data_IF_331680400451
#
_entry.id   IF_331680400451
#
_cell.length_a   1.000
_cell.length_b   1.000
_cell.length_c   1.000
_cell.angle_alpha   90.00
_cell.angle_beta   90.00
_cell.angle_gamma   90.00
#
_symmetry.space_group_name_H-M   'P 1'
#
loop_
_entity.id
_entity.type
_entity.pdbx_description
1 polymer ?
#
# COMPACT_ATOMS: atom_id res chain seq x y z
N UNK A 1 -6.86 14.24 -3.64
CA UNK A 1 -7.07 12.90 -3.05
C UNK A 1 -7.05 13.11 -1.56
N UNK A 2 -5.59 12.95 -0.36
CA UNK A 2 -5.44 12.58 0.82
C UNK A 2 -6.49 14.03 1.58
N UNK A 3 -6.20 15.01 1.02
CA UNK A 3 -7.00 16.02 1.87
C UNK A 3 -8.50 16.62 1.50
N UNK A 4 -9.06 15.82 0.30
CA UNK A 4 -10.06 15.64 0.17
C UNK A 4 -11.00 14.26 0.84
N UNK A 5 -10.32 13.39 1.56
CA UNK A 5 -10.83 12.02 1.23
C UNK A 5 -10.59 12.29 2.78
N UNK A 6 -10.20 12.90 3.55
CA UNK A 6 -9.81 12.96 4.69
C UNK A 6 -10.35 13.97 6.55
N UNK A 7 -11.09 13.84 7.20
CA UNK A 7 -11.64 14.12 7.94
C UNK A 7 -10.91 15.23 9.22
N UNK A 8 -10.58 16.34 9.44
CA UNK A 8 -9.50 17.21 10.30
C UNK A 8 -9.83 16.41 11.69
N UNK A 9 -8.47 16.16 12.45
CA UNK A 9 -8.01 15.40 13.37
C UNK A 9 -7.93 14.00 13.25
N UNK A 10 -8.66 13.17 11.80
CA UNK A 10 -7.93 12.05 11.77
C UNK A 10 -6.30 11.93 10.78
N UNK A 11 -6.25 10.74 10.79
CA UNK A 11 -4.95 10.71 10.39
C UNK A 11 -5.01 9.34 9.08
N UNK A 12 -6.23 9.02 8.60
CA UNK A 12 -6.64 8.41 7.57
C UNK A 12 -8.29 8.74 6.69
N UNK A 13 -8.13 8.28 5.84
CA UNK A 13 -9.11 8.58 4.80
C UNK A 13 -10.09 7.46 4.41
N UNK A 14 -11.75 7.62 3.71
CA UNK A 14 -11.89 6.32 3.26
C UNK A 14 -12.45 7.34 1.52
N UNK A 15 -12.24 6.41 0.75
CA UNK A 15 -12.92 6.66 -0.78
C UNK A 15 -13.82 5.32 -1.11
N UNK A 16 -14.48 5.84 -1.51
CA UNK A 16 -15.58 5.40 -2.05
C UNK A 16 -14.63 4.51 -3.58
N UNK A 17 -15.47 2.70 -3.75
CA UNK A 17 -14.79 2.34 -4.88
C UNK A 17 -15.39 2.83 -6.17
N UNK A 18 -16.46 2.89 -6.16
CA UNK A 18 -17.20 3.94 -7.29
C UNK A 18 -16.30 5.35 -7.97
N UNK A 19 -14.95 5.79 -7.13
CA UNK A 19 -14.08 6.60 -7.50
C UNK A 19 -12.84 6.64 -7.03
N UNK A 20 -12.76 5.08 -7.47
CA UNK A 20 -11.26 4.43 -7.82
C UNK A 20 -10.23 5.02 -8.43
N UNK A 21 -10.85 5.64 -9.56
CA UNK A 21 -10.02 6.06 -10.59
C UNK A 21 -8.80 7.04 -10.02
N UNK A 22 -9.25 7.61 -8.38
CA UNK A 22 -8.54 8.79 -8.11
C UNK A 22 -7.33 8.44 -8.01
N UNK A 23 -7.32 6.95 -7.45
CA UNK A 23 -5.62 5.90 -7.42
C UNK A 23 -4.49 5.56 -8.09
N UNK A 24 -5.46 6.18 -9.79
CA UNK A 24 -4.68 5.42 -11.46
C UNK A 24 -3.20 6.50 -11.24
N UNK A 25 -2.76 7.38 -10.08
CA UNK A 25 -1.52 8.25 -10.39
C UNK A 25 -0.57 7.31 -9.06
N UNK A 26 -1.54 6.38 -8.26
CA UNK A 26 -0.37 5.45 -7.36
C UNK A 26 0.78 4.96 -7.76
N UNK A 27 2.20 5.04 -7.99
CA UNK A 27 2.57 4.49 -8.18
C UNK A 27 3.09 2.91 -7.35
N UNK A 28 2.99 2.82 -6.01
CA UNK A 28 3.42 1.90 -5.44
C UNK A 28 2.08 1.84 -3.93
N UNK A 29 1.70 0.40 -3.75
CA UNK A 29 0.59 0.38 -2.65
C UNK A 29 1.08 -0.02 -1.68
N UNK A 30 1.26 0.28 -0.33
CA UNK A 30 1.65 -0.38 0.87
C UNK A 30 0.32 -0.75 1.58
N UNK A 31 0.29 -1.74 1.92
CA UNK A 31 -0.52 -2.81 2.68
C UNK A 31 -0.63 -3.42 3.49
N UNK A 32 -1.66 -3.77 4.29
CA UNK A 32 -1.34 -4.72 5.09
C UNK A 32 -2.24 -6.06 4.82
N UNK A 33 -1.67 -7.22 5.25
CA UNK A 33 -2.24 -8.57 4.65
C UNK A 33 -1.16 -9.84 4.30
N UNK A 34 -1.80 -10.53 3.45
CA UNK A 34 -0.76 -11.69 2.71
C UNK A 34 -1.09 -12.09 1.23
N UNK A 35 -0.73 -12.89 0.53
CA UNK A 35 -1.20 -12.67 -0.72
C UNK A 35 -3.10 -13.25 -1.22
N UNK A 36 -3.78 -13.69 -0.08
CA UNK A 36 -4.92 -13.55 -0.35
C UNK A 36 -5.73 -12.45 -0.45
N UNK A 37 -5.17 -11.47 -0.08
CA UNK A 37 -5.49 -9.87 -0.43
C UNK A 37 -5.28 -9.77 -1.54
N UNK A 38 -4.48 -9.92 -2.42
CA UNK A 38 -3.30 -9.34 -3.68
C UNK A 38 -4.62 -10.72 -4.34
N UNK A 39 -4.74 -12.02 -3.90
CA UNK A 39 -5.56 -12.48 -4.63
C UNK A 39 -7.21 -12.00 -5.03
N UNK A 40 -7.64 -11.25 -4.09
CA UNK A 40 -9.02 -10.55 -3.62
C UNK A 40 -8.93 -9.39 -4.66
N UNK A 41 -7.56 -8.27 -4.82
CA UNK A 41 -7.94 -7.47 -5.15
C UNK A 41 -7.73 -7.46 -6.69
N UNK A 42 -6.55 -8.72 -7.62
CA UNK A 42 -6.69 -8.96 -8.40
C UNK A 42 -8.28 -9.83 -9.47
N UNK A 43 -9.27 -10.22 -8.14
CA UNK A 43 -10.16 -11.01 -8.34
C UNK A 43 -11.63 -10.19 -8.63
N UNK A 44 -11.22 -8.88 -8.10
CA UNK A 44 -12.22 -7.54 -8.01
C UNK A 44 -12.77 -6.82 -9.40
N UNK A 45 -13.56 -6.74 -10.05
CA UNK A 45 -13.54 -5.73 -11.22
C UNK A 45 -13.22 -4.26 -11.55
N UNK A 46 -13.28 -3.99 -10.38
CA UNK A 46 -12.74 -1.83 -10.12
C UNK A 46 -11.30 -2.34 -9.89
N UNK A 47 -10.59 -2.57 -8.45
CA UNK A 47 -9.18 -2.79 -7.70
C UNK A 47 -8.40 -3.45 -8.90
N UNK A 48 -8.76 -4.58 -9.51
CA UNK A 48 -7.96 -4.87 -10.85
C UNK A 48 -7.82 -4.11 -11.85
N UNK A 49 -8.19 -3.28 -12.28
CA UNK A 49 -8.01 -2.23 -13.22
C UNK A 49 -7.14 -0.88 -12.88
N UNK A 50 -6.59 -0.83 -11.55
CA UNK A 50 -5.76 -0.05 -10.72
C UNK A 50 -4.55 -0.50 -11.55
N UNK A 51 -3.55 0.47 -11.74
CA UNK A 51 -2.40 -0.14 -12.62
C UNK A 51 -1.45 -0.19 -11.41
N UNK A 52 -1.39 -0.07 -10.23
CA UNK A 52 -0.55 -0.33 -8.89
C UNK A 52 -0.95 -2.04 -8.98
N UNK A 53 -1.78 -2.49 -8.99
CA UNK A 53 -2.36 -3.89 -8.96
C UNK A 53 -1.82 -4.46 -10.23
N UNK A 54 -2.45 -4.23 -11.39
CA UNK A 54 -1.83 -4.57 -12.11
C UNK A 54 -0.64 -5.06 -13.04
N UNK A 55 0.01 -4.34 -12.68
CA UNK A 55 1.87 -4.47 -12.20
C UNK A 55 2.43 -4.75 -11.20
N UNK A 56 1.49 -5.30 -10.63
CA UNK A 56 2.04 -5.94 -8.70
C UNK A 56 2.82 -4.96 -8.23
N UNK A 57 2.80 -3.47 -8.09
CA UNK A 57 3.96 -2.64 -7.66
C UNK A 57 3.04 -2.51 -6.06
N UNK A 58 3.03 -3.63 -5.09
CA UNK A 58 2.64 -3.86 -4.01
C UNK A 58 3.13 -4.16 -3.18
N UNK A 59 3.01 -3.83 -1.54
CA UNK A 59 4.20 -4.11 -0.65
C UNK A 59 3.10 -4.83 0.44
N UNK A 60 3.35 -5.99 1.11
CA UNK A 60 2.40 -6.82 1.93
C UNK A 60 3.27 -6.77 3.00
N UNK A 61 2.72 -6.24 4.55
CA UNK A 61 3.05 -6.20 5.65
C UNK A 61 2.52 -6.97 6.05
N UNK A 62 2.96 -8.14 6.28
CA UNK A 62 2.27 -9.19 7.31
C UNK A 62 2.32 -9.40 8.78
N UNK A 63 2.13 -10.85 9.52
CA UNK A 63 1.90 -10.45 10.70
C UNK A 63 3.59 -10.79 11.40
N UNK A 64 4.78 -10.27 10.96
CA UNK A 64 6.34 -10.46 11.07
C UNK A 64 6.22 -8.94 11.68
N UNK A 65 7.73 -8.89 12.55
CA UNK A 65 8.35 -7.61 12.83
C UNK A 65 8.50 -6.27 12.05
N UNK A 66 8.72 -6.68 10.36
CA UNK A 66 8.20 -6.14 8.81
C UNK A 66 7.26 -5.23 8.92
N UNK A 67 5.79 -6.42 9.98
CA UNK A 67 4.97 -5.41 9.69
C UNK A 67 4.13 -4.01 10.17
N UNK A 68 5.08 -3.86 11.39
CA UNK A 68 5.58 -2.54 11.88
C UNK A 68 6.52 -1.72 11.24
N UNK A 69 6.80 -1.83 10.43
CA UNK A 69 7.41 -0.75 9.82
C UNK A 69 6.68 0.62 9.22
N UNK A 70 5.51 0.25 8.73
CA UNK A 70 4.83 1.89 8.61
C UNK A 70 4.72 2.65 9.67
N UNK A 71 4.34 2.12 10.50
CA UNK A 71 4.63 3.03 12.63
C UNK A 71 6.03 2.62 12.84
N UNK A 72 6.70 3.52 12.60
CA UNK A 72 8.30 3.38 13.45
C UNK A 72 8.34 3.92 14.54
N UNK A 73 9.13 3.78 15.23
CA UNK A 73 9.41 3.97 16.74
C UNK A 73 11.43 4.36 16.51
N UNK A 74 11.89 5.61 17.35
CA UNK A 74 13.04 5.07 17.17
C UNK A 74 14.23 4.10 17.20
N UNK A 75 13.40 3.01 17.92
CA UNK A 75 14.33 1.55 17.97
C UNK A 75 14.07 1.14 16.78
N UNK A 76 13.02 0.69 16.50
CA UNK A 76 12.32 0.08 15.57
C UNK A 76 13.32 0.71 14.03
N UNK A 77 13.95 1.83 14.28
CA UNK A 77 14.21 1.98 12.43
C UNK A 77 15.47 1.44 12.49
N UNK A 78 16.29 1.40 12.82
CA UNK A 78 17.35 0.60 12.94
C UNK A 78 17.79 -0.75 12.49
N UNK A 79 16.63 -1.30 13.01
CA UNK A 79 16.22 -2.58 12.59
C UNK A 79 15.13 -3.48 11.21
N UNK A 80 14.71 -2.47 10.72
CA UNK A 80 13.46 -2.32 10.01
C UNK A 80 14.14 -1.85 8.86
N UNK A 81 14.87 -0.70 8.75
CA UNK A 81 14.76 0.01 7.59
C UNK A 81 15.26 -0.63 6.36
N UNK A 82 16.45 -1.27 6.50
CA UNK A 82 16.88 -1.66 5.47
C UNK A 82 16.11 -2.54 4.29
N UNK A 83 15.35 -3.48 5.47
CA UNK A 83 14.45 -4.77 5.22
C UNK A 83 13.21 -3.56 4.21
N UNK A 84 12.38 -2.48 4.80
CA UNK A 84 11.50 -2.09 4.06
C UNK A 84 11.84 -1.05 3.28
N UNK A 85 12.83 -0.61 2.88
CA UNK A 85 12.93 -0.06 1.93
C UNK A 85 13.79 -0.94 1.06
N UNK A 86 14.15 -2.43 0.81
CA UNK A 86 14.50 -3.02 -0.32
C UNK A 86 12.74 -3.57 -0.51
N UNK A 87 11.86 -3.76 0.50
CA UNK A 87 10.65 -3.58 -0.35
C UNK A 87 10.07 -2.65 -0.92
N UNK A 88 10.35 -1.62 -0.53
CA UNK A 88 10.11 -0.71 -1.06
C UNK A 88 10.99 0.00 -2.66
N UNK A 89 11.66 -0.98 -2.70
CA UNK A 89 12.43 -0.72 -3.84
C UNK A 89 11.97 -1.46 -5.07
N UNK A 90 11.67 -2.70 -4.35
CA UNK A 90 11.32 -3.98 -5.53
C UNK A 90 10.27 -3.47 -5.94
N UNK A 91 8.80 -2.88 -5.45
CA UNK A 91 7.75 -2.25 -5.60
C UNK A 91 7.90 -1.06 -6.85
N UNK A 92 8.74 -0.56 -6.41
CA UNK A 92 9.00 0.76 -6.88
C UNK A 92 9.57 0.78 -8.59
N UNK A 93 10.54 -0.38 -8.85
CA UNK A 93 10.51 -0.96 -9.85
C UNK A 93 9.48 -1.96 -11.06
N UNK A 94 8.26 -2.34 -9.90
CA UNK A 94 7.33 -2.50 -11.09
C UNK A 94 6.41 -0.93 -11.11
N UNK A 95 6.37 -0.21 -10.75
CA UNK A 95 5.49 1.48 -10.92
C UNK A 95 5.71 1.39 -12.19
N UNK A 96 6.24 1.30 -13.54
CA UNK A 96 6.34 1.89 -14.80
C UNK A 96 6.06 0.46 -15.76
#
# INVERSE_FOLDING_TARGET
MVKQNSTPGKFAGEISSELIDELNDVDILVTYGGQPLIDQLNAHPLTSRLPVVENGAVVLLGNTPLGTAANPTPMSISWLLDDYADLLSEAARKSD
#
